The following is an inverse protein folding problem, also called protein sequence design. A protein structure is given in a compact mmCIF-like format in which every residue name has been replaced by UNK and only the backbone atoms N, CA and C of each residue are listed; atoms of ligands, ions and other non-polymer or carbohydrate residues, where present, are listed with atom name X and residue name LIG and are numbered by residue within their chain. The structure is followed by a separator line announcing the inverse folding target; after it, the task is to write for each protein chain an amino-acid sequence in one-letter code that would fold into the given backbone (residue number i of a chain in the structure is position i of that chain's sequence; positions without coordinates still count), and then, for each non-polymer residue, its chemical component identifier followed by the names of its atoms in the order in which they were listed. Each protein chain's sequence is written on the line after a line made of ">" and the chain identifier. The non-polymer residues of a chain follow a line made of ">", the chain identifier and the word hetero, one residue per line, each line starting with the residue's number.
data_IF_177017617176
#
_entry.id   IF_177017617176
#
_cell.length_a   1.000
_cell.length_b   1.000
_cell.length_c   1.000
_cell.angle_alpha   90.00
_cell.angle_beta   90.00
_cell.angle_gamma   90.00
#
_symmetry.space_group_name_H-M   'P 1'
#
loop_
_entity.id
_entity.type
_entity.pdbx_description
1 polymer ?
#
# COMPACT_ATOMS: atom_id res chain seq x y z
N UNK A 1 71.70 -24.19 -15.77
CA UNK A 1 71.12 -25.69 -16.38
C UNK A 1 69.94 -25.46 -15.36
N UNK A 2 68.43 -25.03 -15.96
CA UNK A 2 66.48 -25.71 -15.47
C UNK A 2 66.30 -25.21 -14.25
N UNK A 3 65.78 -24.18 -14.39
CA UNK A 3 64.55 -23.73 -13.50
C UNK A 3 63.69 -23.14 -13.94
N UNK A 4 62.56 -24.19 -14.21
CA UNK A 4 61.14 -23.69 -14.62
C UNK A 4 60.44 -22.75 -14.24
N UNK A 5 59.79 -21.71 -14.85
CA UNK A 5 59.03 -20.74 -14.40
C UNK A 5 57.77 -21.26 -14.42
N UNK A 6 57.15 -20.99 -12.83
CA UNK A 6 55.63 -21.28 -12.80
C UNK A 6 54.73 -19.63 -12.57
N UNK A 7 54.49 -19.27 -13.58
CA UNK A 7 52.99 -18.92 -14.10
C UNK A 7 51.98 -18.79 -12.74
N UNK A 8 52.31 -17.73 -12.18
CA UNK A 8 51.10 -17.37 -10.98
C UNK A 8 49.83 -17.32 -11.46
N UNK A 9 49.40 -17.91 -11.99
CA UNK A 9 47.82 -17.96 -12.22
C UNK A 9 46.76 -17.87 -11.21
N UNK A 10 46.41 -16.46 -10.90
CA UNK A 10 44.90 -15.76 -10.66
C UNK A 10 43.91 -17.17 -10.74
N UNK A 11 43.71 -17.47 -10.04
CA UNK A 11 42.51 -18.42 -9.70
C UNK A 11 41.55 -17.12 -9.43
N UNK A 12 40.68 -16.12 -10.03
CA UNK A 12 39.23 -15.47 -9.69
C UNK A 12 38.66 -17.05 -9.59
N UNK A 13 38.44 -17.57 -8.84
CA UNK A 13 37.29 -18.44 -8.15
C UNK A 13 35.84 -17.68 -8.82
N UNK A 14 35.22 -17.77 -10.02
CA UNK A 14 34.24 -17.64 -10.67
C UNK A 14 33.36 -17.91 -9.30
N UNK A 15 32.51 -16.87 -9.20
CA UNK A 15 31.41 -17.32 -8.51
C UNK A 15 30.52 -17.05 -9.17
N UNK A 16 29.72 -18.18 -9.70
CA UNK A 16 28.47 -18.36 -10.38
C UNK A 16 27.74 -17.86 -9.99
N UNK A 17 27.03 -16.44 -10.62
CA UNK A 17 26.32 -16.08 -10.05
C UNK A 17 25.23 -16.23 -11.05
N UNK A 18 24.04 -17.42 -10.49
CA UNK A 18 23.33 -17.86 -10.61
C UNK A 18 22.12 -17.33 -10.80
N UNK A 19 21.96 -16.64 -12.28
CA UNK A 19 21.11 -15.75 -12.59
C UNK A 19 19.82 -16.51 -12.51
N UNK A 20 18.67 -16.54 -11.78
CA UNK A 20 17.35 -17.09 -11.99
C UNK A 20 16.93 -16.56 -13.20
N UNK A 21 16.75 -17.19 -14.29
CA UNK A 21 15.93 -17.22 -15.50
C UNK A 21 14.73 -17.02 -15.05
N UNK A 22 13.47 -16.63 -14.37
CA UNK A 22 12.63 -16.19 -14.09
C UNK A 22 11.81 -15.94 -15.52
N UNK A 23 12.10 -14.85 -16.37
CA UNK A 23 11.52 -13.94 -17.82
C UNK A 23 11.96 -14.92 -18.56
N UNK A 24 12.38 -16.33 -18.74
CA UNK A 24 11.90 -17.31 -19.94
C UNK A 24 11.12 -17.79 -20.48
N UNK A 25 10.51 -18.02 -19.28
CA UNK A 25 8.65 -18.94 -19.53
C UNK A 25 7.98 -18.31 -20.28
N UNK A 26 7.49 -18.36 -21.24
CA UNK A 26 6.18 -17.33 -21.79
C UNK A 26 6.16 -17.06 -22.90
N UNK A 27 7.13 -17.61 -23.94
CA UNK A 27 7.10 -17.47 -25.21
C UNK A 27 6.99 -19.09 -25.93
N UNK A 28 5.99 -19.73 -26.76
CA UNK A 28 5.75 -20.44 -27.56
C UNK A 28 4.12 -20.08 -27.89
N UNK A 29 4.09 -19.80 -29.01
CA UNK A 29 3.06 -19.25 -29.77
C UNK A 29 2.41 -20.46 -30.22
N UNK A 30 1.00 -21.09 -30.35
CA UNK A 30 0.13 -21.31 -31.41
C UNK A 30 -1.09 -21.30 -30.72
N UNK A 31 -2.21 -19.99 -31.25
CA UNK A 31 -3.26 -20.77 -32.11
C UNK A 31 -3.78 -21.95 -31.54
N UNK A 32 -5.41 -21.47 -30.99
CA UNK A 32 -6.67 -21.46 -31.57
C UNK A 32 -7.35 -21.36 -30.55
N UNK A 33 -8.95 -20.59 -30.84
CA UNK A 33 -9.80 -20.74 -30.48
C UNK A 33 -10.33 -19.76 -30.00
N UNK A 34 -11.16 -18.85 -30.26
CA UNK A 34 -12.80 -18.91 -29.89
C UNK A 34 -13.57 -18.10 -28.73
N UNK A 35 -14.20 -17.09 -29.79
CA UNK A 35 -15.43 -15.85 -28.91
C UNK A 35 -16.43 -16.86 -28.69
N UNK A 36 -16.77 -16.56 -26.97
CA UNK A 36 -18.49 -16.69 -26.25
C UNK A 36 -18.00 -15.83 -25.14
N UNK A 37 -18.74 -14.64 -25.41
CA UNK A 37 -19.25 -14.10 -24.10
C UNK A 37 -20.46 -15.07 -23.16
N UNK A 38 -19.74 -15.20 -21.95
CA UNK A 38 -21.16 -15.55 -21.13
C UNK A 38 -21.51 -14.63 -19.82
N UNK A 39 -22.49 -13.85 -19.39
CA UNK A 39 -23.12 -13.23 -18.65
C UNK A 39 -23.03 -14.22 -17.25
N UNK A 40 -22.96 -13.48 -16.14
CA UNK A 40 -23.20 -13.99 -14.78
C UNK A 40 -24.33 -13.36 -14.03
N UNK A 41 -25.61 -13.27 -13.70
CA UNK A 41 -26.17 -13.76 -12.70
C UNK A 41 -26.08 -12.66 -11.45
N UNK A 42 -27.23 -12.61 -10.68
CA UNK A 42 -28.71 -13.04 -10.00
C UNK A 42 -29.66 -11.82 -9.17
N UNK A 43 -30.59 -13.09 -9.14
CA UNK A 43 -31.37 -12.85 -7.95
C UNK A 43 -32.97 -11.97 -8.18
N UNK A 44 -34.15 -12.26 -7.40
CA UNK A 44 -34.82 -13.18 -7.19
C UNK A 44 -36.06 -13.53 -7.15
N UNK A 45 -36.14 -14.51 -7.51
CA UNK A 45 -37.89 -15.06 -7.73
C UNK A 45 -38.98 -14.17 -7.32
N UNK A 46 -39.96 -14.48 -7.45
CA UNK A 46 -41.42 -14.91 -6.67
C UNK A 46 -42.99 -15.41 -8.07
N UNK A 47 -42.96 -16.34 -7.26
CA UNK A 47 -43.69 -17.37 -7.88
C UNK A 47 -45.67 -17.31 -7.97
N UNK A 48 -46.02 -16.55 -8.80
CA UNK A 48 -47.46 -17.06 -9.10
C UNK A 48 -47.51 -18.04 -10.12
N UNK A 49 -48.40 -19.24 -10.11
CA UNK A 49 -49.31 -19.87 -10.40
C UNK A 49 -50.25 -19.60 -11.50
N UNK A 50 -50.74 -20.73 -11.87
CA UNK A 50 -51.63 -20.75 -13.03
C UNK A 50 -52.22 -20.24 -14.31
N UNK A 51 -52.13 -21.29 -15.24
CA UNK A 51 -53.39 -21.22 -16.47
C UNK A 51 -54.88 -20.90 -16.10
N UNK A 52 -55.39 -20.33 -16.92
CA UNK A 52 -56.09 -21.56 -18.19
C UNK A 52 -56.85 -20.66 -19.44
N UNK A 53 -56.80 -21.18 -20.29
CA UNK A 53 -57.16 -20.92 -21.75
C UNK A 53 -58.68 -20.46 -22.21
N UNK A 54 -58.93 -19.17 -22.72
CA UNK A 54 -59.74 -19.62 -23.81
C UNK A 54 -59.83 -18.06 -24.73
N UNK A 55 -59.55 -18.30 -25.79
CA UNK A 55 -60.72 -17.47 -26.62
C UNK A 55 -60.84 -16.16 -26.88
N UNK A 56 -60.31 -15.06 -27.78
CA UNK A 56 -61.03 -14.27 -28.20
C UNK A 56 -60.29 -13.61 -29.52
N UNK A 57 -60.51 -13.99 -30.44
CA UNK A 57 -60.45 -13.30 -31.76
C UNK A 57 -59.45 -12.02 -32.10
N UNK A 58 -58.66 -12.36 -33.71
CA UNK A 58 -58.37 -11.53 -34.43
C UNK A 58 -59.18 -9.71 -35.01
N UNK A 59 -58.65 -8.85 -34.09
CA UNK A 59 -58.31 -7.74 -34.79
C UNK A 59 -57.57 -7.00 -34.81
N UNK A 60 -56.13 -7.56 -35.41
CA UNK A 60 -55.19 -6.11 -36.12
C UNK A 60 -55.68 -5.21 -36.75
N UNK A 61 -56.41 -3.81 -35.59
CA UNK A 61 -56.09 -2.08 -35.83
C UNK A 61 -54.78 -1.87 -35.31
N UNK A 62 -54.32 -1.48 -36.56
CA UNK A 62 -52.97 -0.68 -36.76
C UNK A 62 -53.53 0.83 -36.38
N UNK A 63 -53.95 0.69 -35.19
CA UNK A 63 -53.43 1.92 -34.76
C UNK A 63 -51.86 2.56 -34.34
N UNK A 64 -51.67 3.40 -35.72
CA UNK A 64 -50.28 4.19 -36.20
C UNK A 64 -50.11 4.98 -34.72
N UNK A 65 -49.84 4.59 -33.72
CA UNK A 65 -49.04 5.39 -32.38
C UNK A 65 -47.61 5.96 -32.78
N UNK A 66 -47.80 7.19 -33.53
CA UNK A 66 -46.53 7.96 -33.59
C UNK A 66 -45.63 7.62 -32.55
N UNK A 67 -44.42 7.53 -32.34
CA UNK A 67 -43.79 7.37 -31.28
C UNK A 67 -43.39 9.22 -31.67
N UNK A 68 -44.05 9.92 -30.66
CA UNK A 68 -42.70 11.29 -31.39
C UNK A 68 -41.47 11.28 -31.11
N UNK A 69 -40.44 11.53 -32.14
CA UNK A 69 -39.66 10.71 -32.57
C UNK A 69 -38.80 13.07 -32.27
N UNK A 70 -37.39 12.53 -31.05
CA UNK A 70 -36.52 13.28 -30.55
C UNK A 70 -36.47 13.33 -29.23
N UNK A 71 -35.95 12.83 -28.51
CA UNK A 71 -35.34 13.65 -27.15
C UNK A 71 -34.29 14.30 -27.46
N UNK A 72 -34.59 15.50 -27.59
CA UNK A 72 -33.29 16.73 -27.59
C UNK A 72 -32.39 16.85 -26.31
N UNK A 73 -31.16 16.11 -26.18
CA UNK A 73 -30.53 16.34 -24.94
C UNK A 73 -29.92 17.60 -24.69
N UNK A 74 -30.39 18.35 -23.90
CA UNK A 74 -29.91 19.36 -22.95
C UNK A 74 -28.66 19.04 -23.24
N UNK A 75 -28.19 21.16 -23.25
CA UNK A 75 -26.46 21.06 -23.00
C UNK A 75 -26.22 21.31 -21.82
N UNK A 76 -25.71 20.53 -21.21
CA UNK A 76 -25.57 21.00 -19.73
C UNK A 76 -23.88 21.63 -19.68
N UNK A 77 -23.80 22.62 -18.56
CA UNK A 77 -22.94 23.59 -19.19
C UNK A 77 -21.46 23.61 -17.11
N UNK A 78 -21.09 22.77 -17.71
CA UNK A 78 -20.55 22.14 -16.04
C UNK A 78 -19.28 23.10 -16.03
N UNK A 79 -19.12 24.32 -15.14
CA UNK A 79 -17.99 24.99 -14.58
C UNK A 79 -17.22 24.40 -14.04
N UNK A 80 -16.08 23.77 -13.74
CA UNK A 80 -15.38 23.04 -13.06
C UNK A 80 -14.30 24.12 -12.38
N UNK A 81 -13.88 24.44 -11.25
CA UNK A 81 -13.03 25.26 -11.05
C UNK A 81 -11.39 24.17 -10.94
N UNK A 82 -10.36 24.63 -10.93
CA UNK A 82 -9.27 24.57 -11.38
C UNK A 82 -8.68 23.91 -9.89
N UNK A 83 -9.38 23.80 -8.91
CA UNK A 83 -9.21 23.20 -7.57
C UNK A 83 -9.40 22.30 -7.31
N UNK A 84 -10.63 21.87 -7.52
CA UNK A 84 -11.16 20.26 -7.71
C UNK A 84 -10.28 19.77 -8.51
N UNK A 85 -9.33 19.83 -9.90
CA UNK A 85 -9.07 18.91 -10.70
C UNK A 85 -7.87 18.68 -9.82
N UNK A 86 -6.41 19.67 -9.04
CA UNK A 86 -5.86 19.61 -8.46
C UNK A 86 -5.96 18.41 -7.15
N UNK A 87 -7.47 18.12 -7.21
CA UNK A 87 -7.88 17.52 -5.68
C UNK A 87 -7.79 16.24 -6.20
N UNK A 88 -8.62 15.95 -7.05
CA UNK A 88 -8.88 14.79 -8.29
C UNK A 88 -7.21 14.18 -8.29
N UNK A 89 -6.25 14.53 -8.95
CA UNK A 89 -4.82 14.28 -8.92
C UNK A 89 -4.62 14.35 -7.99
N UNK A 90 -4.72 14.75 -7.42
CA UNK A 90 -3.64 14.33 -5.93
C UNK A 90 -4.22 13.19 -5.35
N UNK A 91 -5.53 12.75 -5.33
CA UNK A 91 -6.83 11.58 -5.05
C UNK A 91 -5.88 10.37 -5.71
N UNK A 92 -6.22 10.40 -7.03
CA UNK A 92 -5.92 9.55 -8.02
C UNK A 92 -4.86 9.31 -7.78
N UNK A 93 -3.64 9.90 -7.78
CA UNK A 93 -2.31 9.35 -7.49
C UNK A 93 -2.32 8.35 -6.17
N UNK A 94 -2.14 7.03 -6.91
CA UNK A 94 -2.26 6.07 -5.92
C UNK A 94 -1.00 5.75 -5.58
N UNK A 95 -0.85 6.13 -4.28
CA UNK A 95 0.29 6.20 -3.25
C UNK A 95 0.35 4.92 -2.87
N UNK A 96 1.54 4.15 -3.72
CA UNK A 96 1.81 2.40 -2.99
C UNK A 96 1.67 2.28 -1.58
N UNK A 97 0.65 1.42 -1.07
CA UNK A 97 0.42 0.90 0.58
C UNK A 97 2.10 1.27 1.30
N UNK A 98 2.87 1.44 0.65
CA UNK A 98 4.61 0.82 1.76
C UNK A 98 4.75 2.39 1.24
N UNK A 99 4.33 3.35 0.87
CA UNK A 99 5.04 4.62 1.22
C UNK A 99 4.01 5.77 1.61
N UNK A 100 3.96 5.63 2.50
CA UNK A 100 3.23 6.84 3.27
C UNK A 100 3.97 7.99 3.57
N UNK A 101 3.84 9.30 3.21
CA UNK A 101 4.62 10.00 3.09
C UNK A 101 5.28 10.54 4.37
N UNK A 102 6.68 10.39 3.93
CA UNK A 102 7.69 10.50 5.13
C UNK A 102 7.86 11.99 4.91
N UNK A 103 8.06 12.76 5.83
CA UNK A 103 8.11 14.36 6.45
C UNK A 103 9.45 14.47 6.89
N UNK A 104 9.91 15.32 6.96
CA UNK A 104 11.24 15.60 7.88
C UNK A 104 11.27 16.41 9.36
N UNK A 105 11.31 15.44 10.40
CA UNK A 105 11.31 15.66 11.85
C UNK A 105 11.61 15.13 12.37
N UNK A 106 11.44 14.20 14.12
CA UNK A 106 12.46 13.98 15.31
C UNK A 106 12.30 12.83 16.16
N UNK A 107 13.03 11.75 15.58
CA UNK A 107 13.14 10.41 16.67
C UNK A 107 14.05 11.34 17.52
N UNK A 108 13.50 10.02 18.81
CA UNK A 108 14.71 9.83 20.46
C UNK A 108 15.34 8.66 19.72
N UNK A 109 16.73 8.28 20.01
CA UNK A 109 17.58 7.55 20.20
C UNK A 109 17.64 7.09 21.10
N UNK A 110 17.55 6.01 21.85
CA UNK A 110 17.81 5.76 23.43
C UNK A 110 18.57 4.49 23.57
N UNK A 111 19.12 4.05 22.84
CA UNK A 111 20.24 3.27 23.10
C UNK A 111 21.36 2.81 21.45
N UNK A 112 21.98 2.31 21.47
CA UNK A 112 23.07 1.90 20.16
C UNK A 112 24.43 0.71 20.57
N UNK A 113 24.16 -0.19 20.14
CA UNK A 113 25.76 -1.51 20.43
C UNK A 113 25.47 -2.28 19.36
N UNK A 114 26.27 -2.17 19.01
CA UNK A 114 27.21 -3.98 17.82
C UNK A 114 26.29 -4.62 17.86
N UNK A 115 25.78 -5.24 19.22
CA UNK A 115 25.18 -6.75 18.95
C UNK A 115 23.47 -5.95 18.93
N UNK A 116 22.90 -6.96 18.15
CA UNK A 116 21.25 -6.48 17.77
C UNK A 116 20.58 -7.34 19.10
N UNK A 117 21.35 -8.20 19.86
CA UNK A 117 20.74 -8.80 20.96
C UNK A 117 20.35 -7.88 22.27
N UNK A 118 21.35 -7.05 22.03
CA UNK A 118 21.46 -6.26 23.36
C UNK A 118 19.97 -5.23 23.15
N UNK A 119 20.25 -4.81 21.83
CA UNK A 119 19.24 -3.84 21.30
C UNK A 119 17.64 -4.21 21.45
N UNK A 120 17.57 -5.12 20.84
CA UNK A 120 16.54 -5.83 21.04
C UNK A 120 15.97 -6.59 22.77
N UNK A 121 16.76 -6.45 24.12
CA UNK A 121 16.40 -6.56 25.12
C UNK A 121 15.90 -4.30 25.95
N UNK A 122 16.69 -4.06 25.21
CA UNK A 122 16.30 -2.45 25.11
C UNK A 122 15.15 -1.98 24.58
N UNK A 123 14.69 -2.73 23.88
CA UNK A 123 13.73 -2.50 22.93
C UNK A 123 12.18 -3.24 23.84
N UNK A 124 12.58 -4.27 24.24
CA UNK A 124 11.92 -5.34 25.23
C UNK A 124 11.43 -4.41 25.93
N UNK A 125 12.39 -3.71 26.67
CA UNK A 125 11.64 -2.79 28.17
C UNK A 125 11.26 -1.59 27.62
N UNK A 126 11.57 -0.97 26.74
CA UNK A 126 10.78 -0.16 25.80
C UNK A 126 9.18 -0.51 25.83
N UNK A 127 8.28 -1.41 25.41
CA UNK A 127 7.24 -1.65 24.79
C UNK A 127 6.92 -2.07 26.12
N UNK A 128 7.62 -2.77 27.42
CA UNK A 128 6.98 -3.18 28.72
C UNK A 128 6.72 -1.39 29.22
N UNK A 129 6.93 -0.22 28.83
CA UNK A 129 7.37 0.87 29.92
C UNK A 129 6.08 1.90 29.08
N UNK A 130 5.78 2.00 27.64
CA UNK A 130 4.96 2.60 26.37
C UNK A 130 5.30 1.66 25.77
N UNK A 131 3.55 1.15 25.13
CA UNK A 131 3.24 0.30 23.84
C UNK A 131 2.75 1.37 22.70
N UNK A 132 2.13 2.35 23.07
CA UNK A 132 1.86 3.39 22.49
C UNK A 132 2.63 3.88 21.03
N UNK A 133 4.26 4.28 21.33
CA UNK A 133 4.94 4.83 20.72
C UNK A 133 5.59 3.75 19.57
N UNK A 134 6.11 3.82 18.70
CA UNK A 134 6.00 3.28 17.67
C UNK A 134 7.49 2.84 18.05
N UNK A 135 8.60 1.89 17.69
CA UNK A 135 10.11 2.12 18.00
C UNK A 135 10.52 1.18 16.64
N UNK A 136 11.80 1.67 16.47
CA UNK A 136 12.40 1.48 14.93
C UNK A 136 13.81 0.83 15.60
N UNK A 137 14.58 0.18 14.78
CA UNK A 137 15.54 -0.28 14.95
C UNK A 137 16.44 -0.14 13.42
N UNK A 138 17.73 0.58 13.44
CA UNK A 138 18.29 1.06 12.09
C UNK A 138 19.35 0.35 12.73
N UNK A 139 20.53 0.12 11.80
CA UNK A 139 21.66 -0.85 10.99
C UNK A 139 22.42 0.36 10.32
N UNK A 140 23.40 1.08 10.95
CA UNK A 140 24.42 2.03 10.50
C UNK A 140 25.65 1.44 10.90
N UNK A 141 26.21 0.54 9.96
CA UNK A 141 27.09 -0.66 10.10
C UNK A 141 28.64 0.67 11.01
N UNK A 142 29.35 0.55 12.42
CA UNK A 142 28.83 -1.45 12.69
C UNK A 142 28.10 -1.47 13.80
N UNK A 143 27.13 -0.64 14.33
CA UNK A 143 26.09 -0.66 15.13
C UNK A 143 24.40 -0.32 14.74
N UNK A 144 24.02 -1.05 15.51
CA UNK A 144 22.58 -0.83 15.61
C UNK A 144 21.75 0.07 16.74
N UNK A 145 20.65 1.01 16.28
CA UNK A 145 20.28 2.27 16.64
C UNK A 145 18.78 1.50 17.27
N UNK A 146 18.71 1.99 18.07
CA UNK A 146 16.89 2.17 18.55
C UNK A 146 16.50 3.51 18.58
N UNK A 147 15.74 3.53 17.96
CA UNK A 147 15.06 4.76 17.73
C UNK A 147 13.49 5.12 18.18
N UNK A 148 12.56 5.98 18.68
CA UNK A 148 11.10 5.67 19.39
C UNK A 148 10.85 7.14 18.72
N UNK A 149 9.67 6.88 17.87
CA UNK A 149 8.55 7.66 17.79
C UNK A 149 8.80 8.42 16.75
N UNK A 150 7.73 9.31 16.29
CA UNK A 150 7.44 10.23 15.29
C UNK A 150 7.65 11.31 15.91
N UNK A 151 8.01 12.59 16.13
CA UNK A 151 7.64 13.72 16.22
C UNK A 151 8.08 14.60 15.75
N UNK A 152 7.37 15.18 15.20
CA UNK A 152 6.78 16.71 14.07
C UNK A 152 7.56 17.64 14.47
N UNK A 153 8.04 18.18 16.50
CA UNK A 153 8.96 19.42 16.84
C UNK A 153 9.97 18.66 17.81
N UNK A 154 11.18 19.55 17.70
CA UNK A 154 12.12 19.20 18.52
C UNK A 154 12.04 19.58 19.94
N UNK A 155 10.76 20.04 20.43
CA UNK A 155 10.54 20.41 21.79
C UNK A 155 9.80 19.15 22.45
N UNK A 156 8.58 18.81 21.59
CA UNK A 156 8.01 17.40 21.78
C UNK A 156 8.68 16.19 21.84
N UNK A 157 9.96 15.37 21.58
CA UNK A 157 10.79 14.82 21.23
C UNK A 157 11.63 15.15 22.64
N UNK A 158 11.74 16.60 22.68
CA UNK A 158 12.92 16.11 23.88
C UNK A 158 11.72 16.61 26.07
N UNK A 159 10.81 16.60 25.29
CA UNK A 159 9.76 16.16 26.68
C UNK A 159 9.73 15.07 26.60
N UNK A 160 9.82 13.86 25.86
CA UNK A 160 9.63 12.10 26.03
C UNK A 160 10.69 12.24 26.59
N UNK A 161 12.25 12.82 25.68
CA UNK A 161 13.24 12.47 26.69
C UNK A 161 13.53 12.59 27.49
N UNK A 162 13.08 13.69 28.48
CA UNK A 162 13.33 13.63 29.78
C UNK A 162 12.33 12.75 30.35
N UNK A 163 11.41 12.01 30.38
CA UNK A 163 10.55 11.82 30.93
C UNK A 163 11.06 10.20 31.03
N UNK A 164 12.31 9.37 29.65
CA UNK A 164 12.82 8.26 29.48
C UNK A 164 13.96 8.27 30.26
N UNK A 165 14.53 9.52 30.61
CA UNK A 165 15.86 9.90 30.83
C UNK A 165 16.04 8.86 32.60
N UNK A 166 15.09 8.68 33.06
CA UNK A 166 15.53 7.83 34.12
C UNK A 166 16.10 6.61 33.74
N UNK A 167 15.45 5.84 32.94
CA UNK A 167 15.85 4.18 32.61
C UNK A 167 17.14 4.22 31.55
N UNK A 168 16.92 5.21 30.47
CA UNK A 168 17.84 5.58 29.16
C UNK A 168 18.76 6.98 29.19
N UNK A 169 20.15 7.35 30.25
CA UNK A 169 20.56 8.51 30.53
C UNK A 169 21.22 8.82 28.81
N UNK A 170 21.71 7.63 28.21
CA UNK A 170 21.94 7.71 26.55
C UNK A 170 21.02 8.07 25.46
N UNK A 171 19.62 8.75 26.33
CA UNK A 171 18.84 9.00 24.99
C UNK A 171 19.21 10.37 24.49
N UNK A 172 19.18 10.77 23.10
CA UNK A 172 19.20 11.98 22.33
C UNK A 172 18.08 11.64 20.79
N UNK A 173 17.92 13.38 21.18
CA UNK A 173 16.70 13.74 19.91
C UNK A 173 17.70 13.85 18.46
N UNK A 174 17.19 13.19 17.52
CA UNK A 174 18.25 12.95 16.18
C UNK A 174 17.06 13.28 14.94
N UNK A 175 17.13 14.21 13.77
CA UNK A 175 16.99 14.39 13.04
C UNK A 175 16.29 13.51 12.06
N UNK A 176 15.71 12.90 11.41
CA UNK A 176 15.07 11.43 10.46
C UNK A 176 13.59 12.03 10.17
N UNK A 177 13.30 10.88 9.33
CA UNK A 177 12.24 10.99 7.86
C UNK A 177 11.21 10.32 8.79
N UNK A 178 10.32 11.24 9.66
CA UNK A 178 8.93 10.32 10.19
C UNK A 178 7.82 9.84 9.45
N UNK A 179 7.40 8.67 10.10
CA UNK A 179 5.80 8.85 9.37
C UNK A 179 4.91 9.75 9.75
N UNK A 180 3.61 10.31 9.26
CA UNK A 180 2.49 10.92 9.66
C UNK A 180 1.59 10.25 10.56
N UNK A 181 1.47 10.11 11.60
CA UNK A 181 0.20 9.74 12.18
C UNK A 181 -1.09 9.58 11.61
N UNK A 182 -1.93 8.19 11.60
CA UNK A 182 -2.98 8.08 10.79
C UNK A 182 -3.61 9.04 11.88
N UNK A 183 -4.25 10.10 10.88
CA UNK A 183 -5.83 10.79 11.45
C UNK A 183 -6.45 9.38 11.63
N UNK A 184 -7.33 8.99 12.93
CA UNK A 184 -8.10 8.02 13.00
C UNK A 184 -9.59 9.01 12.08
N UNK A 185 -10.07 8.66 11.05
CA UNK A 185 -11.10 9.45 10.10
C UNK A 185 -12.16 7.89 11.25
N UNK A 186 -12.69 8.40 11.88
CA UNK A 186 -14.25 8.51 12.63
C UNK A 186 -14.08 7.35 12.64
N UNK A 187 -13.91 6.66 13.67
CA UNK A 187 -14.16 4.65 14.39
C UNK A 187 -15.55 4.95 14.10
N UNK A 188 -16.12 4.17 12.83
CA UNK A 188 -17.46 3.91 12.70
C UNK A 188 -17.86 3.10 14.08
N UNK A 189 -18.24 3.05 14.98
CA UNK A 189 -18.55 2.50 16.08
C UNK A 189 -19.57 1.93 15.94
N UNK A 190 -19.86 0.84 15.31
CA UNK A 190 -20.71 -0.44 14.87
C UNK A 190 -21.31 -0.94 16.04
N UNK A 191 -22.13 -0.44 16.51
CA UNK A 191 -23.09 -0.46 18.00
C UNK A 191 -23.79 -2.11 17.54
N UNK A 192 -23.64 -2.90 18.33
CA UNK A 192 -24.26 -4.46 17.97
C UNK A 192 -25.55 -4.49 17.60
#
# INVERSE_FOLDING_TARGET
>A
MKFVPFLFALIFTSCSFSQNEWWRIGKSNEAETEEVETTVEETPEEIIKETPKDTVTELWVNDSIKEPEEFKKGTINVSKSSAVDKIIKFKSTTIPPNLSPLMDGYRIQLFFDQDRNEVDKARSKVLQMDDETPTYIEYKAPNYFLLLGDYRTKLAAEKVRAELNAEFPTAIVVEDRIYLPKIDGEEETDEH
#
